data_IF_146292962673
#
_entry.id   IF_146292962673
#
_cell.length_a   1.000
_cell.length_b   1.000
_cell.length_c   1.000
_cell.angle_alpha   90.00
_cell.angle_beta   90.00
_cell.angle_gamma   90.00
#
_symmetry.space_group_name_H-M   'P 1'
#
loop_
_entity.id
_entity.type
_entity.pdbx_description
1 polymer ?
#
# COMPACT_ATOMS: atom_id res chain seq x y z
N UNK A 1 -19.30 -15.99 -6.74
CA UNK A 1 -20.07 -14.86 -7.05
C UNK A 1 -21.86 -15.76 -7.16
N UNK A 2 -21.93 -16.31 -8.11
CA UNK A 2 -23.23 -16.71 -8.01
C UNK A 2 -23.42 -17.40 -6.56
N UNK A 3 -22.60 -18.20 -5.79
CA UNK A 3 -23.32 -19.03 -4.84
C UNK A 3 -22.82 -18.23 -3.41
N UNK A 4 -22.12 -16.98 -3.49
CA UNK A 4 -21.86 -15.93 -2.68
C UNK A 4 -22.90 -15.51 -1.58
N UNK A 5 -23.00 -15.29 -0.67
CA UNK A 5 -24.14 -14.78 0.63
C UNK A 5 -24.51 -13.76 -0.13
N UNK A 6 -25.56 -12.76 -0.51
CA UNK A 6 -25.90 -11.82 -0.47
C UNK A 6 -25.88 -10.99 0.54
N UNK A 7 -25.04 -10.84 1.25
CA UNK A 7 -24.80 -9.86 2.57
C UNK A 7 -23.72 -8.69 1.91
N UNK A 8 -24.18 -7.81 2.39
CA UNK A 8 -23.25 -6.65 2.08
C UNK A 8 -21.85 -6.37 2.36
N UNK A 9 -20.64 -6.44 1.59
CA UNK A 9 -19.38 -6.47 1.87
C UNK A 9 -19.43 -5.24 2.40
N UNK A 10 -18.33 -5.39 3.35
CA UNK A 10 -17.44 -4.49 4.34
C UNK A 10 -16.46 -3.37 3.31
N UNK A 11 -16.79 -2.08 3.46
CA UNK A 11 -16.41 -1.03 3.17
C UNK A 11 -15.31 0.00 3.57
N UNK A 12 -14.46 0.38 3.03
CA UNK A 12 -13.56 1.51 3.67
C UNK A 12 -14.32 2.85 3.16
N UNK A 13 -15.04 3.02 2.99
CA UNK A 13 -16.71 4.13 2.80
C UNK A 13 -17.36 4.30 3.88
N UNK A 14 -17.36 3.54 4.89
CA UNK A 14 -18.27 3.77 5.92
C UNK A 14 -17.56 3.67 7.14
N UNK A 15 -17.42 5.40 7.68
CA UNK A 15 -16.97 5.67 8.77
C UNK A 15 -16.67 5.10 10.11
N UNK A 16 -18.19 4.47 10.55
CA UNK A 16 -18.61 3.34 11.68
C UNK A 16 -18.04 2.41 11.42
N UNK A 17 -17.38 1.60 10.25
CA UNK A 17 -16.63 0.51 10.08
C UNK A 17 -15.22 0.37 10.86
N UNK A 18 -14.99 -0.50 11.02
CA UNK A 18 -13.31 -0.84 11.37
C UNK A 18 -12.59 -1.10 10.16
N UNK A 19 -13.54 -1.02 8.86
CA UNK A 19 -12.74 -1.18 7.55
C UNK A 19 -12.17 0.58 6.96
N UNK A 20 -13.12 1.44 7.52
CA UNK A 20 -12.13 3.06 7.52
C UNK A 20 -10.83 3.64 8.22
N UNK A 21 -11.11 3.27 9.77
CA UNK A 21 -9.50 3.60 9.68
C UNK A 21 -8.26 3.04 9.89
N UNK A 22 -8.58 1.93 8.97
CA UNK A 22 -8.16 0.40 8.54
C UNK A 22 -7.30 1.21 6.91
N UNK A 23 -7.68 1.75 5.99
CA UNK A 23 -7.64 1.85 4.87
C UNK A 23 -6.86 3.92 5.20
N UNK A 24 -7.43 4.15 6.20
CA UNK A 24 -6.59 5.98 6.10
C UNK A 24 -5.74 5.34 6.89
N UNK A 25 -5.63 5.38 7.88
CA UNK A 25 -4.57 5.38 9.05
C UNK A 25 -3.49 3.81 8.93
N UNK A 26 -4.11 2.20 8.79
CA UNK A 26 -2.92 1.22 9.10
C UNK A 26 -2.53 0.90 7.70
N UNK A 27 -3.09 1.30 6.53
CA UNK A 27 -2.85 1.23 5.35
C UNK A 27 -0.76 1.97 4.93
N UNK A 28 -1.42 3.16 4.86
CA UNK A 28 -0.44 4.04 4.82
C UNK A 28 1.13 3.81 6.00
N UNK A 29 0.98 3.37 7.30
CA UNK A 29 1.95 2.82 8.20
C UNK A 29 2.43 1.85 7.44
N UNK A 30 1.65 0.16 7.03
CA UNK A 30 2.17 -0.49 6.57
C UNK A 30 2.73 -0.40 5.61
N UNK A 31 2.26 0.44 4.53
CA UNK A 31 3.16 0.56 3.22
C UNK A 31 4.40 2.05 3.75
N UNK A 32 4.28 2.36 4.68
CA UNK A 32 5.47 2.75 5.32
C UNK A 32 6.87 2.07 5.83
N UNK A 33 6.25 0.80 6.43
CA UNK A 33 7.48 -0.31 6.61
C UNK A 33 7.94 -1.04 5.77
N UNK A 34 7.13 -1.05 4.04
CA UNK A 34 7.55 -1.49 3.46
C UNK A 34 8.69 -0.95 2.52
N UNK A 35 8.25 0.24 2.84
CA UNK A 35 9.42 1.78 1.94
C UNK A 35 10.54 1.46 2.53
N UNK A 36 10.72 1.16 4.09
CA UNK A 36 11.90 1.73 5.04
C UNK A 36 12.28 -0.03 4.88
N UNK A 37 12.12 -1.13 4.71
CA UNK A 37 12.47 -2.62 4.56
C UNK A 37 13.28 -2.51 3.08
N UNK A 38 12.49 -2.13 2.22
CA UNK A 38 13.20 -1.81 0.62
C UNK A 38 14.29 -1.15 0.76
N UNK A 39 13.97 -0.10 1.08
CA UNK A 39 15.27 1.13 0.98
C UNK A 39 16.30 0.49 1.84
N UNK A 40 16.31 -0.03 2.52
CA UNK A 40 17.41 -1.14 3.46
C UNK A 40 18.48 -2.07 2.71
N UNK A 41 17.02 -2.81 2.10
CA UNK A 41 17.48 -4.10 1.07
C UNK A 41 18.22 -3.44 0.11
N UNK A 42 17.48 -2.26 -0.38
CA UNK A 42 18.57 -1.88 -1.94
C UNK A 42 19.54 -1.32 -1.23
N UNK A 43 19.69 -0.44 -0.14
CA UNK A 43 20.87 0.16 0.19
C UNK A 43 21.93 -0.98 0.53
N UNK A 44 22.14 -2.07 1.27
CA UNK A 44 23.29 -3.27 1.15
C UNK A 44 23.07 -4.20 -0.33
N UNK A 45 22.30 -3.52 -1.64
CA UNK A 45 23.10 -4.33 -2.75
C UNK A 45 23.58 -3.73 -3.16
N UNK A 46 24.85 -4.54 -3.69
CA UNK A 46 26.39 -4.57 -4.71
C UNK A 46 25.90 -4.19 -5.26
N UNK A 47 25.37 -5.00 -6.37
CA UNK A 47 24.28 -5.19 -7.69
C UNK A 47 23.76 -3.68 -8.48
N UNK A 48 24.87 -3.33 -9.11
CA UNK A 48 24.21 -1.85 -9.47
C UNK A 48 22.92 -2.12 -10.15
N UNK A 49 22.46 -2.93 -11.28
CA UNK A 49 21.38 -2.94 -11.54
C UNK A 49 20.35 -3.52 -10.50
N UNK A 50 20.21 -4.38 -9.99
CA UNK A 50 19.41 -4.60 -8.73
C UNK A 50 19.11 -3.19 -8.11
N UNK A 51 19.35 -2.77 -7.45
CA UNK A 51 19.71 -1.48 -6.96
C UNK A 51 19.12 -0.39 -7.61
N UNK A 52 19.50 0.03 -8.83
CA UNK A 52 18.34 1.08 -9.37
C UNK A 52 17.12 0.25 -9.75
N UNK A 53 16.61 -0.81 -9.87
CA UNK A 53 15.46 -1.32 -10.07
C UNK A 53 15.12 -1.33 -8.86
N UNK A 54 15.30 -1.45 -7.70
CA UNK A 54 14.74 -1.61 -6.25
C UNK A 54 14.78 0.44 -5.57
N UNK A 55 15.35 1.16 -6.10
CA UNK A 55 14.90 2.50 -6.05
C UNK A 55 13.44 2.79 -6.60
N UNK A 56 13.53 2.13 -7.92
CA UNK A 56 12.02 2.24 -8.66
C UNK A 56 10.76 1.49 -7.70
N UNK A 57 11.15 0.47 -7.23
CA UNK A 57 10.07 -0.27 -5.97
C UNK A 57 9.81 0.82 -4.95
N UNK A 58 11.16 1.24 -4.57
CA UNK A 58 10.51 2.50 -3.07
C UNK A 58 9.59 3.73 -3.96
N UNK A 59 10.02 3.93 -4.89
CA UNK A 59 9.67 5.55 -5.74
C UNK A 59 7.66 5.09 -5.93
N UNK A 60 7.62 3.84 -6.59
CA UNK A 60 5.89 2.99 -6.79
C UNK A 60 5.51 3.20 -5.15
N UNK A 61 6.02 2.30 -3.89
CA UNK A 61 5.81 2.46 -2.80
C UNK A 61 5.11 3.59 -2.42
N UNK A 62 5.90 4.65 -2.60
CA UNK A 62 6.03 5.89 -2.19
C UNK A 62 4.46 6.53 -3.14
N UNK A 63 4.22 6.39 -4.18
CA UNK A 63 3.17 6.99 -4.98
C UNK A 63 2.07 6.24 -4.25
N UNK A 64 2.16 4.96 -4.57
CA UNK A 64 0.91 4.58 -3.63
C UNK A 64 0.55 4.32 -2.42
N UNK A 65 1.37 4.87 -1.09
CA UNK A 65 0.67 5.55 -0.30
C UNK A 65 0.37 6.65 -0.43
N UNK A 66 0.49 7.66 -1.15
CA UNK A 66 0.06 8.95 -1.65
C UNK A 66 -1.18 8.79 -2.38
N UNK A 67 -1.21 8.05 -3.27
CA UNK A 67 -2.54 7.50 -3.92
C UNK A 67 -3.44 7.38 -2.45
N UNK A 68 -3.11 6.07 -1.61
CA UNK A 68 -4.37 5.84 -0.54
C UNK A 68 -4.29 6.73 0.66
N UNK A 69 -3.44 7.67 0.62
CA UNK A 69 -3.97 9.08 1.61
C UNK A 69 -4.49 9.84 1.42
N UNK A 70 -4.75 9.94 -0.20
CA UNK A 70 -5.40 11.00 -0.97
C UNK A 70 -6.95 10.55 -1.60
N UNK A 71 -7.21 9.14 -1.11
CA UNK A 71 -8.63 8.26 -1.88
C UNK A 71 -8.43 8.70 -3.42
N UNK A 72 -7.26 8.05 -4.05
CA UNK A 72 -7.11 8.05 -5.49
C UNK A 72 -8.21 6.97 -6.14
N UNK A 73 -8.61 7.39 -7.27
CA UNK A 73 -9.49 5.97 -7.82
C UNK A 73 -8.01 5.13 -7.76
N UNK A 74 -8.32 3.83 -7.65
CA UNK A 74 -7.55 2.60 -7.84
C UNK A 74 -7.33 2.41 -9.89
N UNK A 75 -6.38 2.63 -10.30
CA UNK A 75 -5.86 2.26 -11.84
C UNK A 75 -5.32 0.69 -11.81
#
# INVERSE_FOLDING_TARGET
>A
MELDPKTPQYSTGDPKSFAYPTARERWPIIITQAIDDAYRSVAACDDTAKREEGKKIVEELARLKYEVQHDRPLT
#
